data_IF_145294210355
#
_entry.id   IF_145294210355
#
_cell.length_a   1.000
_cell.length_b   1.000
_cell.length_c   1.000
_cell.angle_alpha   90.00
_cell.angle_beta   90.00
_cell.angle_gamma   90.00
#
_symmetry.space_group_name_H-M   'P 1'
#
loop_
_entity.id
_entity.type
_entity.pdbx_description
1 polymer ?
#
# COMPACT_ATOMS: atom_id res chain seq x y z
N UNK A 1 -25.70 -7.85 32.15
CA UNK A 1 -24.36 -8.40 32.25
C UNK A 1 -24.42 -8.66 30.35
N UNK A 2 -23.98 -7.69 29.54
CA UNK A 2 -24.03 -7.92 28.01
C UNK A 2 -22.90 -9.27 27.58
N UNK A 3 -23.12 -9.74 26.59
CA UNK A 3 -21.58 -10.52 26.23
C UNK A 3 -20.68 -9.36 25.84
N UNK A 4 -19.32 -10.15 25.66
CA UNK A 4 -18.15 -9.59 24.83
C UNK A 4 -18.69 -9.71 23.24
N UNK A 5 -19.21 -10.26 22.74
CA UNK A 5 -19.91 -10.44 21.35
C UNK A 5 -20.87 -9.48 20.83
N UNK A 6 -21.67 -9.61 21.85
CA UNK A 6 -22.79 -8.62 21.44
C UNK A 6 -22.36 -6.78 21.81
N UNK A 7 -21.26 -6.48 22.73
CA UNK A 7 -20.81 -5.36 22.61
C UNK A 7 -19.46 -5.13 21.50
N UNK A 8 -19.06 -5.94 21.26
CA UNK A 8 -18.35 -6.01 20.27
C UNK A 8 -18.85 -6.00 18.42
N UNK A 9 -20.45 -6.47 18.75
CA UNK A 9 -21.03 -6.62 17.12
C UNK A 9 -21.65 -5.05 17.24
N UNK A 10 -22.41 -4.55 18.61
CA UNK A 10 -22.85 -2.85 18.84
C UNK A 10 -21.76 -2.14 18.70
N UNK A 11 -20.59 -2.23 18.66
CA UNK A 11 -19.56 -1.27 18.05
C UNK A 11 -19.06 -1.30 16.95
N UNK A 12 -18.94 -2.25 16.28
CA UNK A 12 -19.00 -2.78 15.12
C UNK A 12 -20.07 -2.30 13.82
N UNK A 13 -21.31 -2.32 14.64
CA UNK A 13 -22.56 -1.82 14.15
C UNK A 13 -22.67 -0.23 14.03
N UNK A 14 -22.45 0.50 15.54
CA UNK A 14 -21.47 1.78 15.46
C UNK A 14 -20.51 2.32 14.28
N UNK A 15 -19.15 1.47 14.04
CA UNK A 15 -18.42 1.95 13.09
C UNK A 15 -19.09 1.88 11.59
N UNK A 16 -19.72 0.99 11.66
CA UNK A 16 -20.81 0.36 10.08
C UNK A 16 -21.73 1.66 9.96
N UNK A 17 -22.60 2.40 10.46
CA UNK A 17 -23.36 3.25 10.72
C UNK A 17 -22.76 4.45 10.98
N UNK A 18 -21.59 5.12 11.32
CA UNK A 18 -20.50 5.80 11.39
C UNK A 18 -19.92 5.92 9.75
N UNK A 19 -19.30 4.83 9.42
CA UNK A 19 -19.06 5.10 7.68
C UNK A 19 -19.86 5.13 6.93
N UNK A 20 -21.23 4.94 7.37
CA UNK A 20 -22.28 4.90 6.05
C UNK A 20 -22.82 6.38 6.27
N UNK A 21 -23.20 7.04 7.57
CA UNK A 21 -23.08 8.32 7.52
C UNK A 21 -21.81 8.98 6.82
N UNK A 22 -20.54 8.78 7.23
CA UNK A 22 -19.41 9.15 6.30
C UNK A 22 -19.82 9.56 5.21
N UNK A 23 -20.24 8.17 4.33
CA UNK A 23 -20.01 7.83 3.00
C UNK A 23 -21.20 9.21 2.28
N UNK A 24 -22.42 8.61 3.01
CA UNK A 24 -23.39 10.12 2.41
C UNK A 24 -22.99 11.64 2.83
N UNK A 25 -22.47 11.75 3.88
CA UNK A 25 -22.03 13.39 4.56
C UNK A 25 -21.20 13.83 4.00
N UNK A 26 -20.09 13.43 2.96
CA UNK A 26 -19.13 13.36 2.90
C UNK A 26 -18.86 14.54 2.32
N UNK A 27 -19.89 15.54 1.19
CA UNK A 27 -20.07 16.91 0.43
C UNK A 27 -20.67 17.82 1.73
N UNK A 28 -20.91 18.02 3.28
CA UNK A 28 -21.87 18.53 3.69
C UNK A 28 -21.62 18.95 5.08
N UNK A 29 -20.16 18.10 5.59
CA UNK A 29 -20.04 18.08 7.21
C UNK A 29 -18.20 18.95 7.36
N UNK A 30 -18.27 20.06 7.88
CA UNK A 30 -17.07 20.38 8.14
C UNK A 30 -15.61 19.63 8.77
N UNK A 31 -14.58 19.63 8.06
CA UNK A 31 -13.44 18.83 8.37
C UNK A 31 -13.17 18.42 9.86
N UNK A 32 -13.58 19.37 10.68
CA UNK A 32 -13.12 19.32 11.97
C UNK A 32 -14.40 18.41 13.11
N UNK A 33 -15.24 18.12 12.31
CA UNK A 33 -16.48 17.47 13.31
C UNK A 33 -15.68 15.63 13.57
N UNK A 34 -15.14 15.46 12.10
CA UNK A 34 -14.79 14.03 12.23
C UNK A 34 -13.65 13.89 12.83
N UNK A 35 -12.84 14.50 12.99
CA UNK A 35 -11.64 14.53 13.90
C UNK A 35 -12.62 14.38 15.62
N UNK A 36 -13.46 15.21 16.17
CA UNK A 36 -13.74 15.09 17.41
C UNK A 36 -14.35 13.50 17.57
N UNK A 37 -15.12 13.26 16.55
CA UNK A 37 -15.65 11.68 16.75
C UNK A 37 -14.85 10.37 17.00
N UNK A 38 -13.89 10.70 16.18
CA UNK A 38 -12.58 9.61 15.96
C UNK A 38 -12.22 9.78 16.89
N UNK A 39 -11.59 11.09 17.85
CA UNK A 39 -11.17 11.11 19.07
C UNK A 39 -11.99 10.13 20.29
N UNK A 40 -13.31 10.86 20.66
CA UNK A 40 -14.56 10.20 21.15
C UNK A 40 -14.85 8.15 21.02
N UNK A 41 -14.67 8.11 19.48
CA UNK A 41 -14.66 6.39 19.30
C UNK A 41 -13.10 6.04 20.34
N UNK A 42 -12.12 6.38 20.01
CA UNK A 42 -10.98 6.29 20.35
C UNK A 42 -10.75 5.95 21.98
N UNK A 43 -11.72 7.45 22.83
CA UNK A 43 -11.44 7.01 24.17
C UNK A 43 -12.77 5.76 24.42
N UNK A 44 -14.07 5.82 24.18
CA UNK A 44 -14.55 4.25 24.38
C UNK A 44 -14.10 3.41 23.88
N UNK A 45 -13.40 3.20 22.86
CA UNK A 45 -12.70 1.86 23.00
C UNK A 45 -11.80 1.53 23.59
N UNK A 46 -10.89 3.06 24.22
CA UNK A 46 -10.10 1.88 25.88
C UNK A 46 -10.59 2.02 26.76
N UNK A 47 -11.96 2.63 27.11
CA UNK A 47 -12.72 2.42 28.25
C UNK A 47 -13.32 0.74 28.06
N UNK A 48 -13.85 0.12 26.78
CA UNK A 48 -13.98 -0.94 26.46
C UNK A 48 -13.36 -2.25 26.62
N UNK A 49 -11.74 -1.90 26.77
CA UNK A 49 -10.83 -3.20 26.98
C UNK A 49 -10.43 -3.74 28.44
N UNK A 50 -11.20 -3.14 29.21
CA UNK A 50 -10.77 -3.14 31.01
C UNK A 50 -11.55 -3.94 31.93
N UNK A 51 -12.03 -5.20 30.76
CA UNK A 51 -12.61 -6.40 31.43
C UNK A 51 -12.33 -7.54 31.01
N UNK A 52 -11.73 -8.62 31.88
CA UNK A 52 -11.76 -10.03 32.26
C UNK A 52 -10.66 -10.67 31.61
N UNK A 53 -9.47 -11.07 31.55
CA UNK A 53 -8.08 -11.63 31.08
C UNK A 53 -7.29 -10.68 30.82
N UNK A 54 -5.89 -11.03 30.58
CA UNK A 54 -5.05 -9.97 30.25
C UNK A 54 -5.07 -10.11 28.40
N UNK A 55 -5.37 -9.65 28.00
CA UNK A 55 -5.42 -9.06 26.45
C UNK A 55 -3.93 -9.09 25.93
N UNK A 56 -3.30 -8.48 26.53
CA UNK A 56 -1.65 -7.85 26.72
C UNK A 56 -1.07 -9.74 26.29
N UNK A 57 -0.93 -10.55 26.36
CA UNK A 57 -0.45 -11.66 25.95
C UNK A 57 -0.89 -11.82 24.04
N UNK A 58 -2.09 -11.98 24.05
CA UNK A 58 -2.14 -12.33 22.50
C UNK A 58 -2.40 -11.31 21.82
N UNK A 59 -2.02 -9.64 22.30
CA UNK A 59 -1.82 -8.69 21.92
C UNK A 59 -0.38 -8.17 21.47
N UNK A 60 0.41 -8.90 22.75
CA UNK A 60 1.83 -8.74 22.44
C UNK A 60 2.64 -9.97 21.30
N UNK A 61 1.90 -10.95 21.35
CA UNK A 61 2.01 -12.02 20.58
C UNK A 61 2.00 -11.03 18.59
N UNK A 62 1.03 -10.86 18.77
CA UNK A 62 0.72 -9.83 17.35
C UNK A 62 1.37 -8.84 17.14
N UNK A 63 1.87 -7.92 18.09
CA UNK A 63 3.00 -6.86 18.16
C UNK A 63 4.13 -7.73 17.50
N UNK A 64 4.59 -8.78 18.68
CA UNK A 64 5.59 -9.38 17.88
C UNK A 64 5.92 -9.72 16.40
N UNK A 65 4.72 -11.00 16.16
CA UNK A 65 4.31 -10.85 14.54
C UNK A 65 4.70 -9.88 13.60
N UNK A 66 3.96 -8.53 13.77
CA UNK A 66 3.99 -7.25 13.31
C UNK A 66 6.09 -6.96 13.49
N UNK A 67 6.64 -6.84 14.29
CA UNK A 67 7.49 -6.20 14.62
C UNK A 67 8.42 -7.28 13.86
N UNK A 68 8.41 -8.78 13.61
CA UNK A 68 9.20 -9.97 13.31
C UNK A 68 8.84 -9.50 11.66
N UNK A 69 8.14 -9.35 11.03
CA UNK A 69 7.40 -9.10 9.82
C UNK A 69 8.03 -8.26 9.18
N UNK A 70 8.20 -7.01 9.30
CA UNK A 70 8.65 -5.67 9.75
C UNK A 70 10.39 -5.77 9.33
N UNK A 71 10.53 -6.28 10.43
CA UNK A 71 12.39 -6.43 10.57
C UNK A 71 13.12 -7.51 9.28
N UNK A 72 12.01 -8.77 8.92
CA UNK A 72 12.66 -9.53 7.94
C UNK A 72 12.24 -8.53 6.63
N UNK A 73 10.94 -7.69 6.57
CA UNK A 73 10.75 -7.13 5.18
C UNK A 73 12.07 -5.91 5.18
N UNK A 74 12.08 -5.14 6.46
CA UNK A 74 13.30 -4.62 6.10
C UNK A 74 14.78 -4.63 5.87
N UNK A 75 15.19 -6.23 6.22
CA UNK A 75 16.41 -6.48 6.11
C UNK A 75 16.58 -6.88 4.48
N UNK A 76 15.22 -8.06 3.99
CA UNK A 76 15.35 -8.21 2.86
C UNK A 76 15.56 -7.14 2.01
N UNK A 77 14.69 -6.27 2.09
CA UNK A 77 14.60 -4.86 1.33
C UNK A 77 16.35 -3.85 1.42
N UNK A 78 17.04 -4.20 2.44
CA UNK A 78 18.54 -3.85 2.59
C UNK A 78 19.44 -4.29 1.96
N UNK A 79 18.71 -6.20 1.51
CA UNK A 79 19.64 -6.38 0.74
C UNK A 79 19.26 -6.44 -0.61
N UNK A 80 18.15 -5.72 -0.94
CA UNK A 80 17.96 -5.45 -2.46
C UNK A 80 18.46 -4.01 -3.07
N UNK A 81 18.18 -3.39 -1.96
CA UNK A 81 18.78 -1.91 -2.49
C UNK A 81 20.54 -2.47 -1.97
N UNK A 82 21.19 -2.69 -1.21
CA UNK A 82 22.74 -2.86 -1.37
C UNK A 82 23.31 -3.22 -2.47
N UNK A 83 22.39 -4.34 -3.36
CA UNK A 83 22.68 -5.02 -4.62
C UNK A 83 22.46 -4.36 -5.73
N UNK A 84 21.38 -3.11 -5.79
CA UNK A 84 21.59 -2.13 -6.63
C UNK A 84 22.02 -1.15 -7.27
N UNK A 85 22.40 -0.92 -8.39
CA UNK A 85 23.22 0.24 -8.74
C UNK A 85 22.42 1.24 -9.05
N UNK A 86 22.70 2.92 -8.30
CA UNK A 86 22.18 4.10 -8.89
C UNK A 86 22.23 4.17 -10.07
N UNK A 87 21.51 4.71 -10.74
CA UNK A 87 20.83 5.16 -12.17
C UNK A 87 20.42 6.78 -12.40
N UNK A 88 21.96 7.26 -12.61
CA UNK A 88 21.96 8.51 -12.71
C UNK A 88 21.17 9.12 -14.01
N UNK A 89 20.49 8.30 -14.52
CA UNK A 89 20.32 8.80 -16.03
C UNK A 89 19.58 10.49 -16.16
N UNK A 90 20.06 11.44 -16.65
CA UNK A 90 19.81 12.74 -16.82
C UNK A 90 18.09 13.49 -17.33
N UNK A 91 17.92 12.57 -18.01
CA UNK A 91 16.50 12.23 -18.23
C UNK A 91 15.53 11.75 -17.00
N UNK A 92 15.90 10.83 -16.29
CA UNK A 92 15.22 10.52 -15.11
C UNK A 92 15.18 11.67 -13.69
N UNK A 93 16.59 12.06 -13.71
CA UNK A 93 16.60 13.18 -13.16
C UNK A 93 15.88 14.36 -13.14
N UNK A 94 15.62 14.77 -14.15
CA UNK A 94 14.49 16.01 -14.53
C UNK A 94 13.34 15.83 -14.68
N UNK A 95 12.99 14.44 -15.05
CA UNK A 95 10.99 14.19 -14.80
C UNK A 95 11.00 14.47 -13.31
N UNK A 96 12.28 13.61 -12.67
CA UNK A 96 11.63 13.29 -11.14
C UNK A 96 11.57 15.08 -10.91
N UNK A 97 12.48 16.28 -11.20
CA UNK A 97 12.54 17.57 -10.57
C UNK A 97 11.33 17.87 -10.56
N UNK A 98 11.13 17.61 -11.85
CA UNK A 98 9.38 18.34 -12.67
C UNK A 98 8.37 18.12 -12.16
N UNK A 99 8.28 16.49 -11.58
CA UNK A 99 6.81 15.90 -11.05
C UNK A 99 6.65 15.90 -9.64
N UNK A 100 8.17 15.99 -8.54
CA UNK A 100 8.23 15.65 -7.39
C UNK A 100 9.01 16.98 -6.71
N UNK A 101 8.86 17.51 -5.09
CA UNK A 101 9.47 17.91 -4.36
C UNK A 101 10.41 16.99 -3.47
N UNK A 102 9.69 15.40 -3.28
CA UNK A 102 9.90 14.50 -2.80
C UNK A 102 11.29 14.48 -2.92
N UNK A 103 12.67 14.01 -1.94
CA UNK A 103 13.79 13.60 -2.49
C UNK A 103 13.57 11.57 -3.03
N UNK A 104 13.69 11.18 -3.79
CA UNK A 104 13.31 10.13 -4.04
C UNK A 104 14.50 9.17 -5.05
N UNK A 105 14.72 7.93 -4.74
CA UNK A 105 16.03 7.67 -5.56
C UNK A 105 15.96 6.26 -6.58
N UNK A 106 15.97 6.41 -7.62
CA UNK A 106 15.88 5.57 -8.73
C UNK A 106 16.91 4.57 -8.94
N UNK A 107 17.05 3.21 -8.87
CA UNK A 107 18.23 2.32 -9.21
C UNK A 107 17.72 0.94 -8.99
N UNK A 108 18.83 0.73 -10.48
CA UNK A 108 18.37 -0.63 -11.26
C UNK A 108 19.32 -1.97 -10.32
N UNK A 109 18.26 -2.93 -10.37
CA UNK A 109 18.70 -4.17 -9.71
C UNK A 109 18.24 -5.29 -11.18
N UNK A 110 19.44 -5.88 -10.53
CA UNK A 110 19.54 -7.13 -11.46
C UNK A 110 18.54 -8.38 -11.22
N UNK A 111 18.19 -8.47 -10.00
CA UNK A 111 17.43 -9.76 -9.59
C UNK A 111 15.93 -9.06 -9.13
N UNK A 112 15.51 -8.42 -10.12
CA UNK A 112 14.39 -7.76 -10.43
C UNK A 112 13.51 -8.31 -11.61
N UNK A 113 12.63 -8.62 -11.68
CA UNK A 113 11.71 -9.20 -12.84
C UNK A 113 10.55 -7.49 -12.71
N UNK A 114 10.17 -6.85 -12.09
CA UNK A 114 9.36 -5.86 -12.27
C UNK A 114 9.59 -4.59 -11.66
N UNK A 115 10.00 -3.55 -12.06
CA UNK A 115 9.84 -1.99 -11.42
C UNK A 115 8.75 -2.23 -9.97
N UNK A 116 9.51 -2.10 -9.23
CA UNK A 116 9.23 -2.08 -7.74
C UNK A 116 9.48 -0.70 -6.84
N UNK A 117 9.10 -0.29 -5.96
CA UNK A 117 8.80 0.72 -5.15
C UNK A 117 9.36 0.44 -3.87
N UNK A 118 10.39 0.19 -3.60
CA UNK A 118 11.20 -0.20 -2.02
C UNK A 118 11.35 1.18 -0.82
N UNK A 119 10.58 0.85 0.56
CA UNK A 119 11.21 1.88 1.25
C UNK A 119 9.70 2.76 1.99
N UNK A 120 9.70 3.12 3.35
CA UNK A 120 8.22 3.33 3.69
C UNK A 120 8.87 4.96 4.14
N UNK A 121 9.85 5.72 4.31
CA UNK A 121 10.42 6.68 4.42
C UNK A 121 10.63 7.66 3.46
N UNK A 122 11.99 6.82 2.69
CA UNK A 122 12.99 7.44 1.84
C UNK A 122 12.73 6.02 0.43
N UNK A 123 11.37 6.56 -0.56
CA UNK A 123 11.05 4.87 -1.47
C UNK A 123 12.51 5.52 -2.14
N UNK A 124 12.67 4.08 -2.64
CA UNK A 124 13.63 3.55 -3.83
C UNK A 124 13.01 3.26 -4.90
N UNK A 125 12.68 3.75 -5.87
CA UNK A 125 11.94 2.68 -7.73
C UNK A 125 13.33 1.86 -8.02
N UNK A 126 13.23 0.94 -7.89
CA UNK A 126 14.17 -0.74 -8.82
C UNK A 126 13.72 -0.69 -9.95
N UNK A 127 14.47 -0.34 -10.85
CA UNK A 127 14.17 -1.18 -12.32
C UNK A 127 15.06 -2.62 -12.82
N UNK A 128 14.41 -3.41 -13.08
CA UNK A 128 15.15 -4.35 -13.77
C UNK A 128 16.77 -4.04 -14.68
N UNK A 129 17.15 -4.60 -14.61
CA UNK A 129 18.52 -4.57 -15.79
C UNK A 129 18.19 -4.62 -17.34
N UNK A 130 17.26 -5.43 -17.26
CA UNK A 130 16.63 -5.80 -18.70
C UNK A 130 15.54 -5.13 -19.21
N UNK A 131 15.58 -3.77 -18.83
CA UNK A 131 14.23 -2.98 -19.01
C UNK A 131 14.49 -2.54 -20.39
N UNK A 132 13.87 -2.59 -21.56
CA UNK A 132 14.19 -1.74 -22.93
C UNK A 132 14.23 -0.06 -22.54
N UNK A 133 15.30 0.31 -22.47
CA UNK A 133 15.78 1.78 -22.71
C UNK A 133 15.15 2.79 -24.08
N UNK A 134 15.24 1.82 -25.06
CA UNK A 134 15.45 2.62 -26.57
C UNK A 134 13.61 3.57 -26.35
N UNK A 135 12.95 2.86 -25.65
CA UNK A 135 11.61 3.84 -26.01
C UNK A 135 11.16 4.26 -24.44
N UNK A 136 12.02 5.31 -24.74
CA UNK A 136 12.12 6.75 -23.64
C UNK A 136 10.46 7.16 -23.44
N UNK A 137 9.94 6.72 -23.49
CA UNK A 137 8.19 7.12 -23.66
C UNK A 137 7.68 5.99 -23.00
N UNK A 138 7.82 4.54 -23.28
CA UNK A 138 7.18 3.36 -22.88
C UNK A 138 8.15 3.39 -21.07
N UNK A 139 9.23 3.65 -21.22
CA UNK A 139 9.77 3.90 -19.97
C UNK A 139 9.31 4.72 -19.02
N UNK A 140 9.04 6.14 -19.77
CA UNK A 140 8.51 7.59 -18.72
C UNK A 140 7.11 7.03 -17.94
N UNK A 141 6.15 6.38 -18.87
CA UNK A 141 4.91 5.81 -18.37
C UNK A 141 4.84 4.57 -17.32
N UNK A 142 6.58 3.98 -16.98
CA UNK A 142 6.17 2.66 -16.21
C UNK A 142 6.73 3.54 -15.19
N UNK A 143 7.17 4.56 -15.30
CA UNK A 143 7.83 5.24 -14.31
C UNK A 143 6.29 6.29 -13.59
N UNK A 144 6.06 6.85 -14.20
CA UNK A 144 4.91 7.55 -13.76
C UNK A 144 3.79 6.54 -12.77
N UNK A 145 3.63 5.25 -13.30
CA UNK A 145 2.82 4.57 -12.69
C UNK A 145 3.47 3.65 -11.43
N UNK A 146 5.02 3.97 -11.15
CA UNK A 146 5.45 3.50 -9.72
C UNK A 146 5.27 4.94 -9.03
N UNK A 147 5.58 6.14 -9.63
CA UNK A 147 5.19 7.41 -8.56
C UNK A 147 3.91 7.59 -8.34
N UNK A 148 2.77 6.58 -8.61
CA UNK A 148 1.34 6.64 -8.43
C UNK A 148 1.47 6.16 -6.84
N UNK A 149 2.29 5.33 -6.38
CA UNK A 149 2.52 4.42 -5.30
C UNK A 149 3.42 5.29 -4.45
N UNK A 150 4.60 6.37 -4.68
CA UNK A 150 4.97 7.01 -3.60
C UNK A 150 4.50 7.74 -3.39
N UNK A 151 3.50 8.73 -4.59
CA UNK A 151 2.51 10.15 -4.09
C UNK A 151 1.50 9.75 -3.04
N UNK A 152 0.83 8.25 -3.19
CA UNK A 152 -0.50 8.07 -2.07
C UNK A 152 0.17 7.34 -1.13
N UNK A 153 1.90 7.48 -0.47
CA UNK A 153 2.11 6.95 0.35
C UNK A 153 1.29 5.52 0.35
N UNK A 154 1.22 4.66 -0.52
CA UNK A 154 0.63 3.30 -0.16
C UNK A 154 1.74 1.96 0.75
N UNK A 155 3.06 2.59 0.52
CA UNK A 155 3.77 1.72 1.61
C UNK A 155 3.50 1.86 3.18
N UNK A 156 2.67 3.20 3.43
CA UNK A 156 2.50 3.65 4.72
C UNK A 156 1.12 2.70 5.25
N UNK A 157 0.26 3.13 4.20
CA UNK A 157 -0.92 2.82 4.31
C UNK A 157 -0.87 1.02 4.35
N UNK A 158 -0.13 0.53 3.68
CA UNK A 158 -0.22 -0.84 4.10
C UNK A 158 0.21 -1.40 5.14
N UNK A 159 1.33 -1.10 6.67
CA UNK A 159 1.45 -0.92 7.50
C UNK A 159 0.41 -0.67 8.21
N UNK A 160 -0.04 0.52 8.08
CA UNK A 160 -1.51 0.92 8.78
C UNK A 160 -2.58 -0.40 8.80
N UNK A 161 -2.81 -0.15 8.09
CA UNK A 161 -3.93 -1.68 7.93
C UNK A 161 -3.50 -2.82 8.36
N UNK A 162 -2.26 -3.37 8.16
CA UNK A 162 -1.44 -4.54 8.43
C UNK A 162 -1.83 -4.94 10.17
N UNK A 163 -1.49 -3.56 11.24
CA UNK A 163 -1.70 -2.68 12.57
C UNK A 163 -2.54 -3.31 12.48
N UNK A 164 -4.04 -2.45 12.08
CA UNK A 164 -5.28 -2.66 12.09
C UNK A 164 -5.93 -4.22 12.41
N UNK A 165 -4.94 -4.93 11.32
CA UNK A 165 -5.34 -6.06 11.02
C UNK A 165 -5.09 -6.74 11.83
N UNK A 166 -3.97 -7.03 12.97
CA UNK A 166 -3.59 -7.74 13.84
C UNK A 166 -4.11 -7.08 15.19
N UNK A 167 -4.46 -6.00 15.05
CA UNK A 167 -5.75 -5.82 16.40
C UNK A 167 -6.66 -6.37 16.32
N UNK A 168 -7.64 -6.45 15.31
CA UNK A 168 -8.69 -6.67 14.90
C UNK A 168 -8.69 -7.44 13.81
N UNK A 169 -7.97 -8.83 14.14
CA UNK A 169 -7.92 -9.78 13.36
C UNK A 169 -9.40 -10.88 13.60
N UNK A 170 -9.70 -10.82 14.33
CA UNK A 170 -11.36 -11.20 14.48
C UNK A 170 -12.50 -11.27 13.67
N UNK A 171 -12.05 -9.61 13.15
CA UNK A 171 -13.15 -8.88 12.80
C UNK A 171 -13.17 -8.58 11.12
N UNK A 172 -14.08 -9.31 10.64
CA UNK A 172 -14.58 -9.86 8.98
C UNK A 172 -14.16 -8.80 8.69
N UNK A 173 -14.59 -7.56 9.11
CA UNK A 173 -14.66 -6.38 8.42
C UNK A 173 -13.61 -5.39 7.87
N UNK A 174 -12.69 -6.10 8.83
CA UNK A 174 -11.67 -5.40 8.63
C UNK A 174 -10.79 -6.37 7.43
N UNK A 175 -10.94 -7.91 7.64
CA UNK A 175 -10.25 -8.21 6.40
C UNK A 175 -10.83 -7.98 4.90
N UNK A 176 -11.97 -7.35 4.87
CA UNK A 176 -12.71 -6.64 3.82
C UNK A 176 -12.02 -5.73 3.17
N UNK A 177 -11.80 -4.44 4.61
CA UNK A 177 -11.13 -3.96 4.14
C UNK A 177 -9.87 -3.72 4.01
N UNK A 178 -9.24 -5.19 4.17
CA UNK A 178 -7.73 -4.81 3.47
C UNK A 178 -8.15 -5.63 2.11
N UNK A 179 -8.97 -5.89 1.64
CA UNK A 179 -9.02 -6.88 0.02
C UNK A 179 -9.34 -4.96 -0.70
N UNK A 180 -10.56 -4.59 -0.25
CA UNK A 180 -10.64 -3.40 -0.69
C UNK A 180 -9.94 -2.58 -1.11
N UNK A 181 -8.56 -1.84 -0.30
CA UNK A 181 -8.26 -0.87 -0.13
C UNK A 181 -6.58 -2.08 -1.12
N UNK A 182 -6.27 -3.27 -1.00
CA UNK A 182 -5.48 -3.72 -2.02
C UNK A 182 -5.45 -3.61 -3.28
N UNK A 183 -7.14 -3.48 -3.74
CA UNK A 183 -7.83 -3.05 -5.08
C UNK A 183 -8.00 -1.54 -5.12
N UNK A 184 -8.05 -0.76 -4.63
CA UNK A 184 -8.60 0.57 -4.77
C UNK A 184 -6.67 1.39 -5.41
N UNK A 185 -5.61 0.88 -4.78
CA UNK A 185 -4.75 1.18 -5.07
C UNK A 185 -4.48 0.94 -6.56
N UNK A 186 -4.76 -0.29 -6.94
CA UNK A 186 -4.68 -0.64 -8.80
C UNK A 186 -5.32 -0.21 -9.17
N UNK A 187 -6.85 0.29 -9.21
CA UNK A 187 -7.53 0.98 -9.82
C UNK A 187 -7.16 2.14 -9.92
N UNK A 188 -6.51 3.22 -8.73
CA UNK A 188 -6.75 4.29 -8.90
C UNK A 188 -4.91 4.61 -9.72
N UNK A 189 -4.80 3.72 -10.12
CA UNK A 189 -2.98 3.50 -10.76
C UNK A 189 -3.50 3.70 -12.08
N UNK A 190 -4.79 2.34 -12.75
CA UNK A 190 -5.56 2.31 -13.81
C UNK A 190 -5.75 2.96 -14.32
N UNK A 191 -6.78 3.96 -13.68
CA UNK A 191 -7.45 5.31 -13.90
C UNK A 191 -6.15 6.38 -14.85
N UNK A 192 -5.31 6.59 -13.55
CA UNK A 192 -4.40 8.09 -13.89
C UNK A 192 -3.82 7.54 -14.88
N UNK A 193 -3.29 6.18 -15.39
CA UNK A 193 -2.38 5.53 -16.60
C UNK A 193 -3.38 5.93 -17.63
N UNK A 194 -4.55 5.88 -17.51
CA UNK A 194 -5.58 6.09 -18.97
C UNK A 194 -6.23 7.16 -18.93
N UNK A 195 -5.96 8.25 -18.11
CA UNK A 195 -6.44 9.69 -18.06
C UNK A 195 -5.42 10.81 -18.77
N UNK A 196 -3.90 10.01 -18.84
CA UNK A 196 -2.49 10.65 -19.81
C UNK A 196 -2.83 10.85 -20.82
N UNK A 197 -2.87 9.93 -21.86
CA UNK A 197 -3.23 9.71 -23.14
C UNK A 197 -3.36 8.94 -23.95
N UNK A 198 -3.47 8.63 -25.25
CA UNK A 198 -4.18 7.20 -26.15
C UNK A 198 -2.78 6.48 -26.25
N UNK A 199 -1.68 7.06 -26.15
CA UNK A 199 -0.44 6.38 -26.51
C UNK A 199 -0.18 5.34 -25.27
N UNK A 200 -0.05 6.29 -23.96
CA UNK A 200 -0.18 5.74 -22.76
C UNK A 200 -1.23 4.43 -22.31
N UNK A 201 -2.09 4.71 -22.86
CA UNK A 201 -3.54 3.65 -22.70
C UNK A 201 -2.84 2.00 -23.60
N UNK A 202 -2.32 2.45 -24.94
CA UNK A 202 -1.91 1.89 -25.73
C UNK A 202 -0.52 0.98 -24.72
N UNK A 203 0.64 1.67 -24.12
CA UNK A 203 1.90 1.71 -23.67
C UNK A 203 1.48 0.57 -22.02
N UNK A 204 0.43 0.81 -21.50
CA UNK A 204 -0.58 0.39 -20.02
C UNK A 204 -0.61 -1.21 -20.59
N UNK A 205 -1.79 -1.49 -21.49
CA UNK A 205 -1.88 -2.63 -22.34
C UNK A 205 -0.99 -3.18 -22.47
N UNK A 206 -0.10 -3.23 -23.35
CA UNK A 206 1.53 -3.90 -23.14
C UNK A 206 2.09 -4.12 -22.28
N UNK A 207 2.02 -3.47 -21.07
CA UNK A 207 2.46 -3.17 -20.10
C UNK A 207 1.52 -4.76 -18.84
N UNK A 208 0.81 -4.90 -19.60
CA UNK A 208 -0.15 -5.95 -19.01
C UNK A 208 0.14 -7.01 -19.33
N UNK A 209 0.36 -6.94 -20.75
CA UNK A 209 0.52 -8.52 -21.53
C UNK A 209 1.31 -9.04 -21.33
N UNK A 210 2.74 -8.30 -21.36
CA UNK A 210 4.27 -8.72 -20.51
C UNK A 210 4.57 -9.03 -19.39
N UNK A 211 3.37 -8.19 -18.49
CA UNK A 211 3.36 -8.79 -16.86
C UNK A 211 2.68 -9.99 -17.04
N UNK A 212 1.86 -10.35 -17.78
CA UNK A 212 1.02 -12.18 -17.56
C UNK A 212 2.14 -13.00 -18.16
N UNK A 213 2.45 -12.49 -19.33
CA UNK A 213 3.39 -13.63 -19.60
C UNK A 213 4.73 -14.08 -19.14
N UNK A 214 5.64 -12.82 -18.32
CA UNK A 214 5.98 -13.03 -17.12
C UNK A 214 5.61 -14.01 -16.15
N UNK A 215 4.48 -13.78 -15.78
CA UNK A 215 3.99 -14.57 -14.74
C UNK A 215 4.12 -16.08 -15.01
N UNK A 216 3.34 -16.06 -16.04
CA UNK A 216 3.22 -17.61 -17.04
C UNK A 216 4.56 -18.23 -16.88
N UNK A 217 5.34 -17.83 -17.30
CA UNK A 217 7.07 -18.16 -17.85
C UNK A 217 7.43 -18.96 -15.82
N UNK A 218 7.14 -17.69 -15.32
CA UNK A 218 7.70 -18.28 -13.74
C UNK A 218 7.11 -19.36 -13.26
N UNK A 219 6.14 -19.77 -13.43
CA UNK A 219 5.04 -20.53 -13.01
C UNK A 219 5.52 -22.03 -13.56
N UNK A 220 5.75 -21.71 -15.37
CA UNK A 220 6.39 -23.02 -15.53
C UNK A 220 7.55 -23.41 -15.08
N UNK A 221 8.81 -22.49 -14.69
CA UNK A 221 9.73 -22.17 -14.05
C UNK A 221 10.12 -22.98 -12.62
N UNK A 222 9.16 -22.92 -11.90
CA UNK A 222 8.75 -23.23 -10.77
C UNK A 222 8.36 -24.60 -10.39
N UNK A 223 7.21 -25.22 -11.56
CA UNK A 223 6.88 -26.33 -11.75
C UNK A 223 7.75 -27.77 -12.00
N UNK A 224 9.40 -27.10 -12.57
CA UNK A 224 10.14 -27.90 -12.74
C UNK A 224 11.37 -28.17 -11.45
#
# INVERSE_FOLDING_TARGET
MMSFFEISGLLGCGVLLLVIVRAISIYHAPKYFFCILWIVLAFMFSASLFVAFPPVYIWGFSICIIVVYFLISNLQNRKKVKRSIPDHTPAICNWITAHTKRKYDVRVAERIIHPTVIGNLHPIVLFPKNFDRKDKIRFLDELAQQYVYIRYFTQIFRVLIFVTLSIHWFNPLVWVMYILSNRDVTLLCDMLTTCSSKESKYCYALSLIKKSDTYNKTDLNDRK
#
